data_IF_362310799587
#
_entry.id   IF_362310799587
#
_cell.length_a   1.000
_cell.length_b   1.000
_cell.length_c   1.000
_cell.angle_alpha   90.00
_cell.angle_beta   90.00
_cell.angle_gamma   90.00
#
_symmetry.space_group_name_H-M   'P 1'
#
loop_
_entity.id
_entity.type
_entity.pdbx_description
1 polymer ?
#
# COMPACT_ATOMS: atom_id res chain seq x y z
N UNK A 1 -2.46 9.31 10.80
CA UNK A 1 -0.68 8.53 11.28
C UNK A 1 -1.04 7.61 10.27
N UNK A 2 -2.00 6.76 10.00
CA UNK A 2 -2.02 5.50 9.32
C UNK A 2 -0.78 5.25 8.34
N UNK A 3 -1.14 6.26 7.81
CA UNK A 3 -0.98 6.70 6.09
C UNK A 3 1.51 6.33 6.53
N UNK A 4 1.49 7.75 7.47
CA UNK A 4 3.11 7.76 7.66
C UNK A 4 3.60 6.27 8.79
N UNK A 5 2.64 5.69 8.95
CA UNK A 5 3.18 4.05 9.41
C UNK A 5 3.33 3.28 8.63
N UNK A 6 2.39 3.04 7.91
CA UNK A 6 2.18 1.89 6.87
C UNK A 6 3.67 1.98 5.36
N UNK A 7 4.62 2.88 5.60
CA UNK A 7 5.26 3.07 4.76
C UNK A 7 6.33 4.63 4.56
N UNK A 8 7.62 4.54 3.70
CA UNK A 8 7.90 5.72 3.63
C UNK A 8 7.14 6.63 2.59
N UNK A 9 7.13 7.87 2.97
CA UNK A 9 6.50 9.08 2.44
C UNK A 9 6.84 9.67 1.24
N UNK A 10 6.31 9.24 -0.04
CA UNK A 10 7.26 10.37 -0.79
C UNK A 10 6.37 11.59 -1.06
N UNK A 11 7.12 12.63 -1.48
CA UNK A 11 7.09 13.75 -1.61
C UNK A 11 6.11 13.94 -2.95
N UNK A 12 5.43 14.78 -3.26
CA UNK A 12 4.60 14.89 -4.54
C UNK A 12 5.10 14.73 -5.85
N UNK A 13 6.14 15.52 -6.08
CA UNK A 13 7.35 16.05 -7.21
C UNK A 13 7.84 14.47 -7.64
N UNK A 14 8.61 13.62 -6.44
CA UNK A 14 8.50 12.33 -6.40
C UNK A 14 7.52 11.15 -7.01
N UNK A 15 5.73 11.43 -6.72
CA UNK A 15 5.26 10.86 -7.59
C UNK A 15 4.91 11.27 -8.97
N UNK A 16 5.27 12.34 -9.01
CA UNK A 16 5.00 13.24 -10.55
C UNK A 16 6.26 12.33 -11.01
N UNK A 17 7.13 12.53 -10.79
CA UNK A 17 8.34 11.53 -11.62
C UNK A 17 8.20 10.29 -11.76
N UNK A 18 7.59 9.56 -10.61
CA UNK A 18 7.06 8.33 -11.60
C UNK A 18 5.96 8.31 -12.53
N UNK A 19 5.28 8.68 -12.07
CA UNK A 19 4.07 8.79 -13.07
C UNK A 19 4.34 9.23 -14.75
N UNK A 20 4.97 10.48 -14.77
CA UNK A 20 5.79 10.92 -16.27
C UNK A 20 6.68 9.89 -16.78
N UNK A 21 7.45 9.34 -15.91
CA UNK A 21 8.42 8.36 -16.78
C UNK A 21 7.03 6.84 -16.89
N UNK A 22 6.12 6.58 -16.02
CA UNK A 22 5.33 5.29 -16.51
C UNK A 22 4.75 5.89 -17.94
N UNK A 23 4.05 7.24 -18.03
CA UNK A 23 3.46 7.26 -18.88
C UNK A 23 4.64 7.09 -20.36
N UNK A 24 5.82 7.37 -20.02
CA UNK A 24 6.77 7.44 -21.00
C UNK A 24 6.98 6.20 -21.90
N UNK A 25 7.16 5.05 -20.51
CA UNK A 25 7.56 3.58 -20.43
C UNK A 25 5.97 3.13 -21.19
N UNK A 26 4.98 3.33 -21.70
CA UNK A 26 3.73 3.14 -21.70
C UNK A 26 3.17 2.09 -20.63
N UNK A 27 3.46 2.59 -19.61
CA UNK A 27 3.05 1.62 -18.58
C UNK A 27 2.01 1.91 -17.90
N UNK A 28 0.69 0.62 -17.87
CA UNK A 28 -0.59 0.81 -17.63
C UNK A 28 -0.79 1.10 -15.70
N UNK A 29 0.16 0.06 -15.20
CA UNK A 29 0.13 0.18 -13.89
C UNK A 29 1.57 0.71 -13.24
N UNK A 30 1.05 1.68 -12.48
CA UNK A 30 2.41 2.58 -11.85
C UNK A 30 2.05 2.66 -10.45
N UNK A 31 2.92 2.30 -9.98
CA UNK A 31 3.54 1.73 -8.10
C UNK A 31 4.47 2.61 -8.00
N UNK A 32 4.08 4.30 -7.05
CA UNK A 32 5.64 4.63 -7.06
C UNK A 32 6.15 4.18 -5.85
N UNK A 33 5.31 2.93 -4.61
CA UNK A 33 5.79 2.62 -3.48
C UNK A 33 6.17 1.19 -4.43
N UNK A 34 7.32 0.78 -4.66
CA UNK A 34 7.36 -0.47 -4.89
C UNK A 34 7.24 -2.10 -4.54
N UNK A 35 7.10 -1.90 -3.10
CA UNK A 35 6.51 -3.09 -2.15
C UNK A 35 5.18 -3.28 -2.55
N UNK A 36 3.76 -2.31 -2.96
CA UNK A 36 3.04 -2.33 -3.06
C UNK A 36 2.69 -3.46 -3.74
N UNK A 37 3.89 -3.56 -5.39
CA UNK A 37 3.39 -5.00 -5.76
C UNK A 37 3.08 -6.57 -5.19
N UNK A 38 4.48 -6.93 -3.87
CA UNK A 38 4.24 -7.38 -3.43
C UNK A 38 2.94 -7.69 -2.48
N UNK A 39 2.20 -6.37 -2.02
CA UNK A 39 0.63 -6.66 -1.17
C UNK A 39 -0.20 -6.52 -2.28
N UNK A 40 0.07 -6.38 -3.78
CA UNK A 40 -1.29 -6.78 -4.40
C UNK A 40 -1.30 -8.41 -4.68
N UNK A 41 0.28 -9.00 -4.72
CA UNK A 41 0.11 -10.51 -4.87
C UNK A 41 -0.45 -11.00 -3.88
N UNK A 42 -0.07 -10.99 -2.40
CA UNK A 42 -0.34 -11.62 -1.19
C UNK A 42 -1.96 -11.31 -1.36
N UNK A 43 -2.36 -9.83 -1.57
CA UNK A 43 -3.93 -9.86 -1.02
C UNK A 43 -4.85 -10.95 -2.61
N UNK A 44 -3.92 -11.08 -3.82
CA UNK A 44 -4.86 -11.97 -4.85
C UNK A 44 -4.04 -13.18 -4.20
N UNK A 45 -3.42 -13.89 -4.28
CA UNK A 45 -3.08 -15.43 -3.76
C UNK A 45 -3.47 -15.84 -2.28
N UNK A 46 -3.26 -15.26 -1.54
CA UNK A 46 -3.50 -15.87 -0.13
C UNK A 46 -4.60 -14.47 0.82
N UNK A 47 -5.96 -14.24 0.20
CA UNK A 47 -6.75 -13.23 0.77
C UNK A 47 -7.08 -13.31 2.18
N UNK A 48 -7.02 -14.68 2.56
CA UNK A 48 -7.40 -14.56 4.41
C UNK A 48 -5.97 -14.31 4.68
N UNK A 49 -4.73 -14.80 4.79
CA UNK A 49 -3.95 -14.15 5.47
C UNK A 49 -3.62 -13.03 5.22
N UNK A 50 -4.03 -12.13 3.94
CA UNK A 50 -3.62 -10.77 4.08
C UNK A 50 -4.76 -10.11 4.79
N UNK A 51 -6.50 -10.53 5.39
CA UNK A 51 -7.34 -10.03 5.71
C UNK A 51 -6.66 -9.54 7.03
N UNK A 52 -6.20 -11.40 7.62
CA UNK A 52 -5.93 -11.52 9.55
C UNK A 52 -4.62 -10.89 9.47
N UNK A 53 -4.02 -10.25 8.41
CA UNK A 53 -2.45 -9.09 8.83
C UNK A 53 -3.25 -7.73 8.64
N UNK A 54 -4.19 -7.37 8.05
CA UNK A 54 -4.60 -6.31 7.76
C UNK A 54 -5.55 -5.73 9.28
N UNK A 55 -6.56 -6.52 10.05
CA UNK A 55 -6.97 -6.95 10.86
C UNK A 55 -6.13 -6.36 12.48
N UNK A 56 -4.55 -7.31 12.09
CA UNK A 56 -3.77 -6.76 13.04
C UNK A 56 -3.11 -5.50 12.80
N UNK A 57 -2.77 -4.96 11.89
CA UNK A 57 -1.80 -3.79 11.46
C UNK A 57 -3.36 -2.51 11.97
N UNK A 58 -4.53 -2.63 11.86
CA UNK A 58 -5.52 -1.51 12.27
C UNK A 58 -5.61 -1.86 13.24
N UNK A 59 -5.36 -2.70 14.72
CA UNK A 59 -5.62 -3.10 15.83
C UNK A 59 -4.23 -2.14 16.07
N UNK A 60 -3.21 -2.34 15.43
CA UNK A 60 -1.71 -1.92 16.88
C UNK A 60 -1.70 -0.45 15.77
N UNK A 61 -2.29 0.67 15.00
CA UNK A 61 -2.30 1.47 15.05
C UNK A 61 -4.07 2.77 15.53
N UNK A 62 -4.86 2.15 15.48
CA UNK A 62 -6.52 2.28 15.95
C UNK A 62 -6.58 2.16 17.13
N UNK A 63 -6.05 0.83 17.69
CA UNK A 63 -6.64 0.35 18.97
C UNK A 63 -7.45 -0.83 18.47
N UNK A 64 -7.95 -1.69 19.11
CA UNK A 64 -9.01 -2.91 19.20
C UNK A 64 -10.43 -2.42 18.80
N UNK A 65 -10.82 -2.68 17.85
CA UNK A 65 -12.56 -2.42 17.53
C UNK A 65 -12.95 -2.97 17.76
N UNK A 66 -13.34 -2.40 18.93
CA UNK A 66 -14.72 -3.31 19.42
C UNK A 66 -15.65 -3.60 18.89
N UNK A 67 -16.34 -4.48 17.97
CA UNK A 67 -17.12 -4.89 17.13
C UNK A 67 -18.52 -4.66 18.59
N UNK A 68 -19.70 -3.64 17.83
CA UNK A 68 -20.99 -3.79 18.82
C UNK A 68 -20.93 -5.45 19.02
#
# INVERSE_FOLDING_TARGET
DVVKAAGEVLEPEQVADVVANAIADERFLVLPHPEVQKYLELKTSQPDRWLAGMRRLQSSILGPQTAP
#
